data_IF_762318540012
#
_entry.id   IF_762318540012
#
_cell.length_a   1.000
_cell.length_b   1.000
_cell.length_c   1.000
_cell.angle_alpha   90.00
_cell.angle_beta   90.00
_cell.angle_gamma   90.00
#
_symmetry.space_group_name_H-M   'P 1'
#
loop_
_entity.id
_entity.type
_entity.pdbx_description
1 polymer ?
#
# COMPACT_ATOMS: atom_id res chain seq x y z
N UNK A 1 -13.70 6.63 26.95
CA UNK A 1 -13.33 6.74 24.82
C UNK A 1 -12.75 7.74 24.76
N UNK A 2 -11.94 7.84 24.22
CA UNK A 2 -10.43 9.18 23.47
C UNK A 2 -11.48 9.93 22.64
N UNK A 3 -11.69 11.17 22.76
CA UNK A 3 -12.18 12.19 22.27
C UNK A 3 -12.01 12.21 20.87
N UNK A 4 -12.63 11.79 20.11
CA UNK A 4 -12.28 11.94 18.45
C UNK A 4 -11.83 13.69 18.24
N UNK A 5 -10.65 13.75 17.48
CA UNK A 5 -10.17 15.16 17.10
C UNK A 5 -9.45 14.70 15.59
N UNK A 6 -10.16 14.86 14.58
CA UNK A 6 -9.37 15.49 13.34
C UNK A 6 -8.73 16.25 13.12
N UNK A 7 -8.27 17.20 13.63
CA UNK A 7 -7.33 18.12 13.09
C UNK A 7 -5.88 16.94 13.52
N UNK A 8 -5.89 16.49 14.86
CA UNK A 8 -4.81 15.21 14.83
C UNK A 8 -4.41 14.50 14.57
N UNK A 9 -5.57 13.71 13.24
CA UNK A 9 -5.55 12.96 12.54
C UNK A 9 -5.13 13.29 11.22
N UNK A 10 -5.82 14.04 10.67
CA UNK A 10 -5.42 15.02 9.44
C UNK A 10 -4.22 15.75 9.32
N UNK A 11 -3.09 14.88 9.72
CA UNK A 11 -1.87 16.03 9.74
C UNK A 11 -1.25 16.08 8.08
N UNK A 12 -0.66 17.13 8.27
CA UNK A 12 -0.16 17.70 7.08
C UNK A 12 1.50 17.47 6.96
N UNK A 13 1.91 17.27 8.12
CA UNK A 13 3.42 17.31 8.00
C UNK A 13 3.98 15.93 6.96
N UNK A 14 5.16 16.38 6.61
CA UNK A 14 5.94 15.04 5.43
C UNK A 14 6.96 14.37 6.30
N UNK A 15 7.47 13.73 6.09
CA UNK A 15 8.73 12.90 6.54
C UNK A 15 9.99 13.47 6.46
N UNK A 16 9.82 14.15 5.36
CA UNK A 16 11.43 14.05 4.64
C UNK A 16 11.53 15.89 4.49
N UNK A 17 9.93 16.68 4.56
CA UNK A 17 10.13 18.16 4.25
C UNK A 17 8.98 18.23 5.51
N UNK A 18 9.60 19.05 6.66
CA UNK A 18 8.66 19.85 7.72
C UNK A 18 8.24 21.02 7.09
N UNK A 19 6.89 21.56 6.59
CA UNK A 19 6.35 22.78 6.23
C UNK A 19 6.15 23.34 7.49
N UNK A 20 6.85 24.66 8.11
CA UNK A 20 6.55 25.73 8.80
C UNK A 20 5.19 26.16 8.58
N UNK A 21 3.89 25.50 8.43
CA UNK A 21 2.80 26.18 7.86
C UNK A 21 1.96 26.08 9.32
N UNK A 22 1.35 27.10 10.19
CA UNK A 22 0.56 27.28 11.05
C UNK A 22 -0.74 26.47 11.18
N UNK A 23 -0.80 25.39 12.14
CA UNK A 23 -1.65 24.63 12.08
C UNK A 23 -3.26 24.98 11.74
N UNK A 24 -3.61 26.30 12.49
CA UNK A 24 -4.53 27.24 12.20
C UNK A 24 -4.38 27.61 10.60
N UNK A 25 -3.82 27.78 9.94
CA UNK A 25 -4.28 28.40 8.77
C UNK A 25 -4.51 27.37 8.28
N UNK A 26 -5.63 27.10 7.36
CA UNK A 26 -7.03 26.00 6.96
C UNK A 26 -6.44 26.43 5.13
N UNK A 27 -6.05 27.41 4.38
CA UNK A 27 -5.54 27.47 3.20
C UNK A 27 -4.06 26.78 2.78
N UNK A 28 -3.51 27.26 4.05
CA UNK A 28 -1.86 26.42 3.74
C UNK A 28 -2.02 25.09 4.01
N UNK A 29 -2.78 24.41 4.95
CA UNK A 29 -3.12 22.93 5.27
C UNK A 29 -3.80 22.62 3.96
N UNK A 30 -4.83 22.67 3.81
CA UNK A 30 -5.75 22.20 2.26
C UNK A 30 -4.61 22.38 1.31
N UNK A 31 -3.37 23.55 0.69
CA UNK A 31 -2.80 23.27 -0.31
C UNK A 31 -1.73 22.14 -0.18
N UNK A 32 -1.18 21.93 1.02
CA UNK A 32 -0.61 20.42 1.56
C UNK A 32 -1.69 19.43 0.57
N UNK A 33 -2.26 18.68 0.84
CA UNK A 33 -3.44 17.89 0.54
C UNK A 33 -3.30 18.21 -0.64
N UNK A 34 -3.90 19.63 -1.22
CA UNK A 34 -4.29 19.68 -2.77
C UNK A 34 -2.77 19.32 -3.06
N UNK A 35 -1.71 19.60 -3.04
CA UNK A 35 0.16 19.21 -3.45
C UNK A 35 0.13 17.80 -3.44
N UNK A 36 -0.28 17.27 -2.44
CA UNK A 36 -0.53 15.47 -2.65
C UNK A 36 -1.22 14.80 -3.62
N UNK A 37 -2.13 15.23 -3.81
CA UNK A 37 -3.72 15.27 -4.99
C UNK A 37 -2.44 14.72 -6.32
N UNK A 38 -1.82 16.15 -6.40
CA UNK A 38 -1.43 16.75 -7.70
C UNK A 38 0.07 15.25 -7.65
N UNK A 39 0.72 14.99 -6.67
CA UNK A 39 1.93 14.14 -6.71
C UNK A 39 1.22 12.74 -7.41
N UNK A 40 -0.06 12.00 -7.05
CA UNK A 40 -0.25 11.06 -7.09
C UNK A 40 -0.97 10.77 -8.31
N UNK A 41 -1.86 12.16 -8.81
CA UNK A 41 -1.99 11.87 -9.91
C UNK A 41 -1.08 12.25 -11.28
N UNK A 42 -0.24 12.85 -11.32
CA UNK A 42 1.08 12.94 -12.22
C UNK A 42 2.05 12.13 -11.82
N UNK A 43 2.13 10.49 -10.99
CA UNK A 43 3.10 9.58 -10.03
C UNK A 43 2.97 8.53 -11.60
N UNK A 44 4.76 8.36 -11.87
CA UNK A 44 4.42 7.05 -12.97
C UNK A 44 3.74 6.00 -12.56
N UNK A 45 3.36 5.35 -11.36
CA UNK A 45 2.84 4.30 -10.80
C UNK A 45 1.38 4.32 -11.04
N UNK A 46 0.69 5.80 -10.74
CA UNK A 46 -0.52 5.33 -11.24
C UNK A 46 -0.96 5.43 -12.63
N UNK A 47 -0.05 6.28 -13.47
CA UNK A 47 -0.23 6.09 -14.87
C UNK A 47 -0.34 4.27 -15.44
N UNK A 48 1.40 3.73 -14.86
CA UNK A 48 1.10 2.38 -15.11
C UNK A 48 -0.03 1.36 -14.68
N UNK A 49 -1.08 1.83 -13.89
CA UNK A 49 -2.47 1.10 -13.38
C UNK A 49 -3.28 0.97 -14.85
N UNK A 50 -3.30 1.66 -15.81
CA UNK A 50 -3.91 1.86 -17.68
C UNK A 50 -3.49 0.71 -18.35
N UNK A 51 -1.96 -0.02 -18.24
CA UNK A 51 -1.64 -1.04 -18.31
C UNK A 51 -1.74 -2.58 -17.82
N UNK A 52 -2.48 -2.18 -16.45
CA UNK A 52 -2.53 -3.69 -15.86
C UNK A 52 -4.16 -3.96 -15.74
N UNK A 53 -4.34 -5.23 -15.84
CA UNK A 53 -5.41 -5.96 -16.03
C UNK A 53 -5.99 -6.04 -14.77
N UNK A 54 -6.94 -5.82 -14.65
CA UNK A 54 -8.01 -6.38 -13.38
C UNK A 54 -8.64 -7.65 -13.88
N UNK A 55 -9.01 -8.48 -14.48
CA UNK A 55 -9.58 -9.90 -14.46
C UNK A 55 -9.56 -10.52 -16.13
N UNK A 56 -9.73 -9.56 -16.87
CA UNK A 56 -9.66 -9.80 -18.01
C UNK A 56 -8.43 -9.35 -19.06
N UNK A 57 -7.53 -10.28 -20.07
CA UNK A 57 -6.26 -10.13 -20.85
C UNK A 57 -6.48 -8.47 -21.64
N UNK A 58 -5.31 -8.04 -21.65
CA UNK A 58 -5.28 -6.46 -21.97
C UNK A 58 -5.78 -6.73 -23.80
N UNK A 59 -7.29 -6.63 -23.86
CA UNK A 59 -7.82 -6.73 -25.29
C UNK A 59 -7.56 -5.42 -25.71
N UNK A 60 -7.94 -5.05 -26.95
CA UNK A 60 -7.94 -3.66 -27.71
C UNK A 60 -8.74 -2.75 -27.58
N UNK A 61 -9.85 -3.65 -26.94
CA UNK A 61 -11.24 -3.46 -26.17
C UNK A 61 -11.10 -2.67 -25.22
N UNK A 62 -11.12 -1.03 -25.75
CA UNK A 62 -11.18 0.13 -24.50
C UNK A 62 -12.30 0.22 -23.12
N UNK A 63 -13.29 -1.17 -23.68
CA UNK A 63 -14.63 -1.04 -22.46
C UNK A 63 -13.93 -1.92 -21.66
N UNK A 64 -13.12 -2.60 -21.30
CA UNK A 64 -12.54 -3.44 -20.49
C UNK A 64 -11.58 -2.95 -19.92
N UNK A 65 -12.22 -2.88 -18.51
CA UNK A 65 -12.20 -1.72 -16.97
C UNK A 65 -10.58 -2.82 -17.16
N UNK A 66 -9.14 -1.70 -16.83
CA UNK A 66 -8.06 -1.11 -16.17
C UNK A 66 -8.41 -1.28 -14.47
N UNK A 67 -7.39 -1.54 -14.15
CA UNK A 67 -7.07 -0.93 -12.88
C UNK A 67 -7.28 0.35 -12.13
N UNK A 68 -6.84 1.24 -13.48
CA UNK A 68 -6.86 2.88 -13.27
C UNK A 68 -8.38 3.10 -13.33
N UNK A 69 -9.22 2.56 -14.28
CA UNK A 69 -10.74 2.79 -14.31
C UNK A 69 -11.60 2.40 -13.20
N UNK A 70 -10.99 1.70 -12.32
CA UNK A 70 -11.61 0.77 -11.36
C UNK A 70 -11.38 1.70 -10.02
N UNK A 71 -10.15 1.90 -10.30
CA UNK A 71 -9.63 2.95 -9.47
C UNK A 71 -10.52 4.27 -8.95
N UNK A 72 -10.51 4.75 -10.45
CA UNK A 72 -11.67 5.89 -10.59
C UNK A 72 -12.62 5.78 -9.94
N UNK A 73 -13.40 4.65 -10.41
CA UNK A 73 -14.73 4.34 -9.90
C UNK A 73 -15.05 4.26 -8.29
N UNK A 74 -13.87 3.58 -8.06
CA UNK A 74 -13.66 3.07 -6.47
C UNK A 74 -13.19 4.94 -5.83
N UNK A 75 -12.71 5.63 -6.11
CA UNK A 75 -12.69 7.25 -5.88
C UNK A 75 -13.75 8.16 -6.12
N UNK A 76 -14.76 8.03 -7.21
CA UNK A 76 -15.84 8.69 -7.43
C UNK A 76 -17.04 8.03 -5.80
N UNK A 77 -17.14 6.94 -5.58
CA UNK A 77 -17.78 6.11 -4.57
C UNK A 77 -17.35 6.62 -3.36
N UNK A 78 -15.79 6.58 -2.90
CA UNK A 78 -15.06 7.64 -1.84
C UNK A 78 -15.96 8.84 -1.45
N UNK A 79 -15.47 9.50 -2.75
CA UNK A 79 -16.58 10.84 -2.78
C UNK A 79 -17.37 10.70 -2.26
N UNK A 80 -18.25 10.21 -2.94
CA UNK A 80 -19.60 10.28 -2.30
C UNK A 80 -20.04 9.48 -1.12
N UNK A 81 -19.55 8.95 -0.17
CA UNK A 81 -19.38 9.18 1.23
C UNK A 81 -19.12 9.38 1.97
N UNK A 82 -17.57 10.01 1.36
CA UNK A 82 -16.99 11.46 2.43
C UNK A 82 -18.17 12.55 2.27
N UNK A 83 -18.71 12.99 0.86
CA UNK A 83 -19.63 14.24 1.27
C UNK A 83 -21.23 13.85 2.13
N UNK A 84 -21.42 12.27 2.25
CA UNK A 84 -22.68 12.37 3.12
C UNK A 84 -22.45 11.99 4.40
N UNK A 85 -20.69 11.53 5.10
CA UNK A 85 -20.55 11.55 6.10
C UNK A 85 -20.41 13.18 6.66
N UNK A 86 -20.14 14.15 5.58
CA UNK A 86 -19.92 15.30 6.24
C UNK A 86 -21.15 16.04 6.15
N UNK A 87 -22.33 15.51 5.62
CA UNK A 87 -23.57 16.37 5.54
C UNK A 87 -24.27 15.64 6.90
N UNK A 88 -24.31 14.80 7.19
CA UNK A 88 -24.78 13.95 8.31
C UNK A 88 -24.29 14.48 9.49
N UNK A 89 -22.83 14.74 9.71
CA UNK A 89 -22.48 15.55 10.69
C UNK A 89 -22.74 17.06 10.70
N UNK A 90 -23.36 18.11 9.97
CA UNK A 90 -23.49 19.17 9.91
C UNK A 90 -24.95 19.28 10.23
N UNK A 91 -25.44 18.06 10.12
CA UNK A 91 -27.36 18.38 10.31
C UNK A 91 -27.05 18.18 11.80
N UNK A 92 -26.27 17.35 12.54
CA UNK A 92 -26.08 17.07 13.77
C UNK A 92 -25.21 18.00 14.58
N UNK A 93 -24.98 19.02 14.26
CA UNK A 93 -23.95 20.34 14.82
C UNK A 93 -23.11 19.19 15.45
N UNK A 94 -22.18 18.87 15.13
CA UNK A 94 -20.51 17.67 15.32
C UNK A 94 -19.69 18.08 15.10
N UNK A 95 -19.59 18.90 13.68
CA UNK A 95 -18.63 19.08 13.06
C UNK A 95 -17.55 19.62 13.81
N UNK A 96 -17.76 20.77 14.35
CA UNK A 96 -16.43 21.59 15.57
C UNK A 96 -16.31 20.74 16.32
N UNK A 97 -17.70 19.65 16.85
CA UNK A 97 -17.22 18.90 18.02
C UNK A 97 -15.92 17.64 17.57
N UNK A 98 -15.99 17.74 16.32
CA UNK A 98 -14.90 16.32 16.23
C UNK A 98 -13.94 17.30 15.04
N UNK A 99 -14.05 18.63 15.26
CA UNK A 99 -12.38 19.54 15.09
C UNK A 99 -12.46 19.17 13.28
N UNK A 100 -13.78 18.98 12.76
CA UNK A 100 -13.65 18.50 11.26
C UNK A 100 -14.00 19.81 9.91
N UNK A 101 -14.77 20.90 10.94
CA UNK A 101 -15.27 22.24 10.28
C UNK A 101 -13.74 22.92 9.29
N UNK A 102 -12.79 23.15 9.78
CA UNK A 102 -11.61 23.85 8.93
C UNK A 102 -10.87 22.59 8.04
N UNK A 103 -11.20 21.40 8.10
CA UNK A 103 -10.63 20.58 7.36
C UNK A 103 -12.02 19.41 6.02
N UNK A 104 -12.54 20.06 5.86
CA UNK A 104 -13.86 19.55 4.86
C UNK A 104 -12.88 19.38 3.63
N UNK A 105 -12.13 19.69 3.21
CA UNK A 105 -11.49 19.68 1.65
C UNK A 105 -10.71 18.81 2.09
N UNK A 106 -9.61 18.97 3.39
CA UNK A 106 -8.69 17.86 3.50
C UNK A 106 -9.18 16.39 3.85
N UNK A 107 -10.18 16.42 4.68
CA UNK A 107 -10.56 14.74 4.62
C UNK A 107 -11.39 14.62 2.99
N UNK A 108 -12.32 15.25 2.45
CA UNK A 108 -12.61 14.67 1.13
C UNK A 108 -11.68 14.26 -0.19
N UNK A 109 -10.26 15.08 0.00
CA UNK A 109 -9.14 14.51 -1.10
C UNK A 109 -8.27 13.65 -0.73
N UNK A 110 -8.02 13.25 0.75
CA UNK A 110 -7.50 12.52 1.49
C UNK A 110 -8.08 11.27 1.45
N UNK A 111 -9.30 11.00 1.57
CA UNK A 111 -10.59 10.03 1.00
C UNK A 111 -10.52 9.19 -0.68
N UNK A 112 -10.53 10.56 -1.31
CA UNK A 112 -10.00 10.02 -2.30
C UNK A 112 -8.66 9.51 -3.07
N UNK A 113 -8.03 10.22 -2.81
CA UNK A 113 -6.37 9.78 -2.93
C UNK A 113 -6.11 8.50 -2.12
N UNK A 114 -7.05 8.10 -0.94
CA UNK A 114 -6.71 6.83 -0.62
C UNK A 114 -7.18 5.84 -1.91
N UNK A 115 -8.61 5.72 -1.88
CA UNK A 115 -9.23 5.26 -3.02
C UNK A 115 -8.63 5.05 -4.29
N UNK A 116 -7.67 6.21 -4.92
CA UNK A 116 -6.86 5.71 -5.99
C UNK A 116 -5.83 5.14 -6.32
N UNK A 117 -5.06 5.10 -4.81
CA UNK A 117 -3.94 4.44 -4.25
C UNK A 117 -4.08 2.79 -4.16
N UNK A 118 -5.52 2.59 -3.64
CA UNK A 118 -5.60 1.75 -3.07
C UNK A 118 -4.66 0.16 -4.02
N UNK A 119 -4.98 0.64 -5.29
CA UNK A 119 -3.98 -0.30 -6.48
C UNK A 119 -2.69 -0.46 -6.77
N UNK A 120 -2.24 0.09 -6.12
CA UNK A 120 -1.01 0.79 -6.43
C UNK A 120 0.15 -0.07 -6.57
N UNK A 121 0.14 -0.90 -5.56
CA UNK A 121 1.12 -1.72 -5.29
C UNK A 121 1.11 -2.94 -5.69
N UNK A 122 -0.77 -3.42 -6.51
CA UNK A 122 -0.54 -4.69 -6.77
C UNK A 122 0.37 -5.40 -7.87
N UNK A 123 1.32 -6.56 -7.99
CA UNK A 123 1.89 -7.19 -8.93
C UNK A 123 1.15 -7.07 -10.12
N UNK A 124 2.08 -7.21 -11.12
CA UNK A 124 1.35 -7.70 -12.47
C UNK A 124 0.98 -9.37 -12.15
N UNK A 125 -0.53 -9.90 -12.94
CA UNK A 125 -1.64 -10.82 -13.04
C UNK A 125 -1.97 -10.63 -11.23
N UNK A 126 -1.71 -9.78 -10.91
CA UNK A 126 -2.19 -9.92 -9.26
C UNK A 126 -1.85 -11.01 -8.99
N UNK A 127 -3.09 -11.82 -7.93
CA UNK A 127 -2.66 -13.01 -7.01
C UNK A 127 -1.97 -14.03 -7.63
N UNK A 128 -1.79 -14.18 -9.02
CA UNK A 128 -0.70 -15.20 -9.89
C UNK A 128 0.49 -14.76 -9.26
N UNK A 129 0.30 -13.47 -9.52
CA UNK A 129 1.92 -13.01 -10.00
C UNK A 129 2.31 -12.92 -7.97
N UNK A 130 1.56 -12.31 -7.38
CA UNK A 130 1.50 -12.54 -6.02
C UNK A 130 2.33 -14.67 -5.41
N UNK A 131 1.29 -15.10 -6.03
CA UNK A 131 1.88 -16.30 -5.80
C UNK A 131 3.49 -16.69 -6.45
N UNK A 132 3.27 -16.37 -7.50
CA UNK A 132 4.73 -17.01 -7.96
C UNK A 132 5.82 -16.85 -7.46
N UNK A 133 5.49 -14.97 -7.11
CA UNK A 133 6.84 -14.65 -6.56
C UNK A 133 7.19 -14.93 -5.24
N UNK A 134 6.09 -15.40 -4.23
CA UNK A 134 5.55 -16.34 -3.13
C UNK A 134 7.14 -17.82 -3.57
N UNK A 135 6.28 -18.50 -4.21
CA UNK A 135 6.61 -19.76 -4.42
C UNK A 135 8.56 -19.40 -5.08
N UNK A 136 8.77 -18.54 -5.40
CA UNK A 136 9.71 -18.56 -6.09
C UNK A 136 10.98 -18.11 -4.79
N UNK A 137 10.21 -17.23 -3.78
CA UNK A 137 11.09 -17.19 -2.54
C UNK A 137 10.93 -18.22 -1.58
N UNK A 138 9.64 -18.75 -1.46
CA UNK A 138 9.58 -20.06 -0.64
C UNK A 138 10.56 -21.00 -0.79
N UNK A 139 10.84 -21.75 -2.17
CA UNK A 139 11.48 -22.73 -2.86
C UNK A 139 13.27 -22.13 -2.94
N UNK A 140 13.79 -20.46 -2.70
CA UNK A 140 15.29 -20.17 -2.87
C UNK A 140 15.60 -19.86 -1.11
N UNK A 141 14.62 -19.12 -0.89
CA UNK A 141 15.49 -18.50 0.56
C UNK A 141 14.69 -19.14 1.82
N UNK A 142 13.36 -19.87 1.90
CA UNK A 142 12.95 -20.52 3.09
C UNK A 142 13.81 -21.12 3.20
N UNK A 143 14.42 -21.93 4.74
CA UNK A 143 15.21 -22.74 5.14
C UNK A 143 14.88 -24.01 5.21
N UNK A 144 13.12 -23.86 5.63
CA UNK A 144 12.33 -24.86 6.05
C UNK A 144 11.35 -25.11 5.14
N UNK A 145 11.61 -24.75 4.11
CA UNK A 145 10.92 -25.45 2.87
C UNK A 145 10.97 -26.67 2.25
N UNK A 146 11.57 -27.28 2.44
CA UNK A 146 11.81 -28.91 1.82
C UNK A 146 11.61 -29.88 2.84
N UNK A 147 11.57 -28.88 4.55
CA UNK A 147 11.48 -29.62 5.40
C UNK A 147 9.92 -30.23 5.50
N UNK A 148 8.76 -29.62 4.89
CA UNK A 148 7.79 -30.10 4.73
C UNK A 148 6.75 -31.02 3.63
N UNK A 149 7.94 -31.36 3.09
CA UNK A 149 7.86 -32.07 1.78
C UNK A 149 8.74 -33.54 1.60
N UNK A 150 9.59 -33.42 2.40
CA UNK A 150 10.12 -34.92 2.60
C UNK A 150 10.20 -35.33 4.17
N UNK A 151 9.81 -36.19 3.68
CA UNK A 151 9.86 -37.87 4.75
C UNK A 151 11.69 -37.88 4.88
N UNK A 152 12.10 -38.16 5.67
CA UNK A 152 13.46 -38.46 5.90
C UNK A 152 14.38 -38.87 5.16
N UNK A 153 15.71 -38.31 5.40
CA UNK A 153 16.62 -39.08 4.97
C UNK A 153 18.14 -38.34 4.00
N UNK A 154 17.16 -37.40 3.00
CA UNK A 154 18.21 -36.99 1.98
C UNK A 154 19.53 -35.78 2.60
N UNK A 155 20.43 -35.60 2.54
CA UNK A 155 21.10 -34.70 3.24
C UNK A 155 20.49 -32.93 2.58
N UNK A 156 20.56 -32.21 3.89
CA UNK A 156 20.27 -30.93 3.94
C UNK A 156 21.00 -29.85 2.44
N UNK A 157 20.47 -30.23 0.97
CA UNK A 157 20.94 -29.72 0.35
C UNK A 157 20.75 -28.17 -0.08
N UNK A 158 21.18 -26.92 0.45
CA UNK A 158 20.88 -25.47 0.60
C UNK A 158 20.40 -25.39 -0.65
N UNK A 159 19.00 -24.64 -0.85
CA UNK A 159 18.16 -24.58 -2.27
C UNK A 159 18.55 -22.87 -2.74
N UNK A 160 19.12 -22.07 -1.90
CA UNK A 160 19.73 -20.91 -2.12
C UNK A 160 20.91 -20.42 -3.24
N UNK A 161 20.71 -20.13 -4.89
CA UNK A 161 21.67 -20.15 -4.95
C UNK A 161 22.48 -18.56 -5.06
N UNK A 162 22.23 -17.95 -4.41
CA UNK A 162 22.68 -16.77 -4.07
C UNK A 162 23.84 -16.89 -2.68
N UNK A 163 25.37 -17.33 -3.78
CA UNK A 163 26.46 -17.30 -2.72
C UNK A 163 26.55 -16.30 -1.80
N UNK A 164 25.99 -15.77 -1.47
CA UNK A 164 26.02 -14.47 -0.23
C UNK A 164 25.31 -15.02 1.07
N UNK A 165 24.50 -15.64 0.90
CA UNK A 165 23.20 -16.17 1.24
C UNK A 165 23.61 -17.31 1.86
N UNK A 166 23.97 -18.43 0.41
CA UNK A 166 24.12 -19.67 0.94
C UNK A 166 24.78 -20.29 2.61
N UNK A 167 24.54 -21.37 2.55
CA UNK A 167 25.25 -22.19 3.80
C UNK A 167 26.74 -22.35 3.46
N UNK A 168 27.45 -21.80 3.95
CA UNK A 168 29.31 -22.59 4.03
C UNK A 168 29.69 -23.54 4.93
N UNK A 169 28.60 -23.49 6.03
CA UNK A 169 29.50 -24.62 7.37
C UNK A 169 30.01 -23.50 8.21
N UNK A 170 30.03 -22.80 8.31
CA UNK A 170 30.30 -21.51 9.40
C UNK A 170 29.28 -21.14 10.30
N UNK A 171 29.06 -22.06 11.55
CA UNK A 171 27.73 -21.79 12.40
C UNK A 171 27.24 -20.14 12.24
N UNK A 172 28.38 -18.68 13.10
CA UNK A 172 27.75 -17.88 13.37
C UNK A 172 27.15 -17.07 12.09
N UNK A 173 27.46 -17.37 10.76
CA UNK A 173 27.40 -16.48 9.81
C UNK A 173 26.19 -17.46 8.78
N UNK A 174 26.08 -18.53 9.14
CA UNK A 174 25.09 -19.20 8.85
C UNK A 174 23.62 -18.97 9.74
N UNK A 175 24.05 -18.59 10.98
CA UNK A 175 22.62 -18.32 11.61
C UNK A 175 22.22 -16.94 11.16
N UNK A 176 22.97 -16.30 11.24
CA UNK A 176 22.91 -14.28 10.39
C UNK A 176 22.47 -14.77 9.26
N UNK A 177 23.02 -15.62 8.33
CA UNK A 177 22.43 -15.70 6.44
C UNK A 177 20.39 -16.34 6.86
N UNK A 178 20.13 -17.45 7.66
CA UNK A 178 18.78 -18.13 7.95
C UNK A 178 17.68 -16.40 8.32
N UNK A 179 18.65 -15.52 9.21
CA UNK A 179 18.00 -14.71 9.52
C UNK A 179 17.89 -13.57 8.47
N UNK A 180 18.57 -13.24 7.90
CA UNK A 180 18.36 -12.20 6.71
C UNK A 180 17.60 -13.14 5.71
N UNK A 181 17.76 -14.15 5.37
CA UNK A 181 16.55 -15.07 4.57
C UNK A 181 15.23 -15.02 5.29
N UNK A 182 15.03 -15.15 6.11
CA UNK A 182 14.05 -15.04 7.00
C UNK A 182 13.30 -13.33 6.50
N UNK A 183 13.99 -12.57 6.75
CA UNK A 183 13.29 -10.99 6.72
C UNK A 183 13.11 -10.88 5.04
N UNK A 184 13.85 -11.46 4.30
CA UNK A 184 13.83 -11.56 2.82
C UNK A 184 12.16 -12.18 2.40
N UNK A 185 12.39 -13.13 3.05
CA UNK A 185 11.08 -13.52 2.70
C UNK A 185 9.87 -12.91 3.45
N UNK A 186 9.62 -12.33 4.44
CA UNK A 186 8.76 -11.57 4.68
C UNK A 186 8.62 -10.26 4.25
N UNK A 187 9.65 -9.62 3.76
CA UNK A 187 9.68 -8.84 2.83
C UNK A 187 8.55 -9.02 1.16
N UNK A 188 9.14 -9.93 0.73
CA UNK A 188 8.60 -10.35 -0.16
C UNK A 188 7.27 -11.04 -0.26
N UNK A 189 6.77 -11.70 0.63
CA UNK A 189 5.75 -13.13 0.70
C UNK A 189 4.16 -12.27 2.00
N UNK A 190 4.90 -11.30 2.72
CA UNK A 190 3.64 -11.06 3.58
C UNK A 190 3.43 -8.93 3.01
N UNK A 191 3.01 -9.21 1.85
CA UNK A 191 1.61 -8.10 1.13
C UNK A 191 0.24 -9.10 1.93
N UNK A 192 0.14 -8.41 2.82
CA UNK A 192 -1.57 -8.55 3.80
C UNK A 192 -1.13 -8.90 5.21
#
# INVERSE_FOLDING_TARGET
MTKIDFKQKLNYQRKYSNSSIHPDDEDQVNRQFESDRGRIINSAAIRRLQQKTQVFPLERNAAVRSRLTHSLEVQQIGRYISKTIIAELTKQNLLEKYGLSDRLLAFESLIEMACLMHDIGNPPFGHFGEAAIRDWFSRRLDPDYFSDCASESTARQDGCKVAALSYNGEAKKDLFRRQLRKYLFIVFTKTH
#
